data_IF_840951048288
#
_entry.id   IF_840951048288
#
_cell.length_a   1.000
_cell.length_b   1.000
_cell.length_c   1.000
_cell.angle_alpha   90.00
_cell.angle_beta   90.00
_cell.angle_gamma   90.00
#
_symmetry.space_group_name_H-M   'P 1'
#
loop_
_entity.id
_entity.type
_entity.pdbx_description
1 polymer ?
#
# COMPACT_ATOMS: atom_id res chain seq x y z
N UNK A 1 -19.30 -7.54 -0.44
CA UNK A 1 -19.98 -6.47 0.25
C UNK A 1 -20.05 -5.84 -0.98
N UNK A 2 -21.12 -4.79 -1.54
CA UNK A 2 -20.92 -4.02 -2.58
C UNK A 2 -21.75 -2.32 -2.04
N UNK A 3 -20.76 -1.41 -2.38
CA UNK A 3 -21.07 -0.44 -2.12
C UNK A 3 -22.37 -0.02 -2.76
N UNK A 4 -23.34 1.36 -2.24
CA UNK A 4 -24.01 1.95 -3.17
C UNK A 4 -23.20 3.06 -4.68
N UNK A 5 -24.07 2.42 -6.08
CA UNK A 5 -23.07 3.06 -6.95
C UNK A 5 -22.55 4.31 -7.12
N UNK A 6 -23.29 5.25 -6.30
CA UNK A 6 -22.92 6.53 -6.35
C UNK A 6 -21.47 7.38 -5.22
N UNK A 7 -21.75 6.35 -4.28
CA UNK A 7 -20.58 6.62 -3.60
C UNK A 7 -19.69 5.73 -3.86
N UNK A 8 -19.52 4.50 -4.49
CA UNK A 8 -18.63 3.95 -5.21
C UNK A 8 -17.99 4.93 -6.62
N UNK A 9 -18.92 5.16 -7.39
CA UNK A 9 -17.98 6.46 -8.41
C UNK A 9 -17.54 7.25 -8.04
N UNK A 10 -17.80 7.98 -6.66
CA UNK A 10 -16.92 8.96 -6.20
C UNK A 10 -15.89 8.67 -5.63
N UNK A 11 -15.63 7.65 -5.05
CA UNK A 11 -14.53 6.94 -4.59
C UNK A 11 -13.54 6.59 -5.57
N UNK A 12 -14.01 5.99 -6.66
CA UNK A 12 -13.33 5.97 -7.89
C UNK A 12 -12.60 6.96 -8.71
N UNK A 13 -13.83 8.20 -8.38
CA UNK A 13 -13.21 9.18 -8.85
C UNK A 13 -11.86 10.09 -8.09
N UNK A 14 -12.38 10.07 -6.54
CA UNK A 14 -11.00 10.79 -5.87
C UNK A 14 -9.77 10.04 -5.86
N UNK A 15 -9.61 8.12 -5.80
CA UNK A 15 -8.63 7.42 -6.32
C UNK A 15 -7.97 7.82 -7.69
N UNK A 16 -8.85 8.21 -8.55
CA UNK A 16 -8.40 8.72 -10.15
C UNK A 16 -7.40 10.37 -10.13
N UNK A 17 -8.11 10.77 -9.30
CA UNK A 17 -7.60 12.39 -9.13
C UNK A 17 -6.10 12.34 -8.18
N UNK A 18 -5.97 11.54 -6.73
CA UNK A 18 -4.87 10.98 -6.14
C UNK A 18 -3.92 10.58 -6.81
N UNK A 19 -4.21 9.52 -8.26
CA UNK A 19 -3.25 9.00 -8.65
C UNK A 19 -2.28 9.97 -9.59
N UNK A 20 -3.68 10.77 -9.91
CA UNK A 20 -2.78 12.34 -11.44
C UNK A 20 -1.98 13.16 -10.46
N UNK A 21 -2.20 13.02 -9.47
CA UNK A 21 -1.20 13.66 -8.19
C UNK A 21 -0.26 13.38 -8.05
N UNK A 22 0.18 12.11 -7.52
CA UNK A 22 1.12 11.24 -7.44
C UNK A 22 1.95 11.82 -8.96
N UNK A 23 1.60 11.02 -10.05
CA UNK A 23 2.13 10.99 -11.48
C UNK A 23 2.33 12.43 -11.63
N UNK A 24 1.90 13.90 -11.01
CA UNK A 24 2.72 14.98 -10.85
C UNK A 24 3.60 15.42 -9.98
N UNK A 25 4.02 14.29 -8.84
CA UNK A 25 5.12 14.58 -7.57
C UNK A 25 4.10 15.38 -6.58
N UNK A 26 2.74 15.23 -6.90
CA UNK A 26 2.17 16.48 -5.44
C UNK A 26 1.25 15.20 -4.55
N UNK A 27 2.76 14.90 -3.93
CA UNK A 27 1.54 13.64 -3.26
C UNK A 27 0.80 13.84 -1.66
N UNK A 28 0.92 15.18 -1.45
CA UNK A 28 0.26 15.82 -0.38
C UNK A 28 -0.66 16.23 -0.80
N UNK A 29 -1.50 16.18 -2.06
CA UNK A 29 -2.58 17.02 -2.42
C UNK A 29 -3.28 15.05 -3.05
N UNK A 30 -2.34 14.29 -3.04
CA UNK A 30 -2.72 13.33 -3.41
C UNK A 30 -3.34 11.84 -2.00
N UNK A 31 -2.91 12.30 -1.31
CA UNK A 31 -3.03 11.84 0.10
C UNK A 31 -4.28 12.32 0.86
N UNK A 32 -4.20 14.18 0.12
CA UNK A 32 -5.66 14.56 0.80
C UNK A 32 -7.08 14.08 -0.26
N UNK A 33 -6.60 13.75 -1.39
CA UNK A 33 -7.98 12.60 -2.32
C UNK A 33 -7.99 11.52 -1.90
N UNK A 34 -7.09 10.23 -1.50
CA UNK A 34 -7.45 9.10 -1.21
C UNK A 34 -7.88 9.46 0.36
N UNK A 35 -7.56 10.46 1.48
CA UNK A 35 -8.33 10.37 3.09
C UNK A 35 -9.89 10.42 2.41
N UNK A 36 -10.34 11.67 1.66
CA UNK A 36 -11.80 11.98 1.56
C UNK A 36 -12.33 11.04 0.84
N UNK A 37 -11.44 9.52 -0.47
CA UNK A 37 -12.02 8.90 -0.86
C UNK A 37 -12.82 7.53 0.44
N UNK A 38 -11.27 7.19 1.22
CA UNK A 38 -11.81 6.50 2.42
C UNK A 38 -12.82 6.51 3.14
N UNK A 39 -12.74 7.98 3.61
CA UNK A 39 -14.07 8.60 4.55
C UNK A 39 -15.34 8.32 4.02
N UNK A 40 -15.41 7.58 2.63
CA UNK A 40 -16.75 7.54 2.35
C UNK A 40 -17.07 5.93 2.17
N UNK A 41 -15.94 5.35 2.57
CA UNK A 41 -16.05 3.76 3.06
C UNK A 41 -16.42 3.48 4.51
N UNK A 42 -17.28 3.25 4.24
CA UNK A 42 -18.11 2.33 5.28
C UNK A 42 -17.35 1.85 6.84
N UNK A 43 -17.50 1.98 7.87
CA UNK A 43 -17.14 1.17 9.40
C UNK A 43 -17.87 -0.36 9.44
N UNK A 44 -17.12 -1.59 9.81
CA UNK A 44 -15.08 -1.02 9.44
C UNK A 44 -15.09 -1.44 8.50
N UNK A 45 -13.77 -0.31 7.75
CA UNK A 45 -13.59 -0.29 6.69
C UNK A 45 -12.37 -1.38 6.35
N UNK A 46 -12.13 -2.32 6.97
CA UNK A 46 -11.12 -3.67 6.77
C UNK A 46 -12.21 -4.37 5.82
N UNK A 47 -13.77 -4.31 6.03
CA UNK A 47 -14.89 -4.92 5.17
C UNK A 47 -15.01 -4.99 3.70
N UNK A 48 -14.20 -4.26 3.50
CA UNK A 48 -14.61 -3.60 2.01
C UNK A 48 -13.32 -3.56 0.78
N UNK A 49 -13.59 -4.08 -0.10
CA UNK A 49 -12.23 -4.08 -1.46
C UNK A 49 -11.82 -2.56 -1.89
N UNK A 50 -12.85 -1.86 -1.35
CA UNK A 50 -12.28 -0.28 -2.13
C UNK A 50 -11.29 0.20 -0.83
N UNK A 51 -11.01 -0.08 0.22
CA UNK A 51 -10.32 -0.06 1.16
C UNK A 51 -8.75 -0.85 1.43
N UNK A 52 -9.05 -1.81 0.66
CA UNK A 52 -7.78 -2.54 -0.03
C UNK A 52 -7.27 -1.27 -0.83
N UNK A 53 -7.65 -0.65 -1.79
CA UNK A 53 -7.06 -0.16 -3.01
C UNK A 53 -6.54 1.39 -2.36
N UNK A 54 -7.57 2.23 -1.82
CA UNK A 54 -7.32 3.06 -0.91
C UNK A 54 -6.12 3.09 0.25
N UNK A 55 -6.00 2.41 1.47
CA UNK A 55 -5.14 2.11 2.03
C UNK A 55 -4.05 1.29 1.21
N UNK A 56 -3.83 1.19 0.25
CA UNK A 56 -2.52 0.59 -0.40
C UNK A 56 -2.11 1.84 -1.78
N UNK A 57 -2.68 2.89 -2.54
CA UNK A 57 -2.21 3.43 -2.03
C UNK A 57 -1.89 4.79 -1.21
N UNK A 58 -2.68 5.10 -0.67
CA UNK A 58 -1.82 6.10 1.09
C UNK A 58 -0.69 5.31 1.44
N UNK A 59 -0.95 4.03 1.38
CA UNK A 59 0.77 3.55 2.24
C UNK A 59 1.66 3.84 1.03
N UNK A 60 1.81 3.96 -0.31
CA UNK A 60 2.83 3.84 -1.56
C UNK A 60 3.16 5.29 -1.42
N UNK A 61 2.07 6.00 -1.43
CA UNK A 61 2.11 7.62 -1.02
C UNK A 61 2.68 8.03 -0.45
N UNK A 62 2.79 7.35 1.02
CA UNK A 62 3.52 7.91 1.62
C UNK A 62 4.81 7.48 2.03
N UNK A 63 5.02 6.34 1.20
CA UNK A 63 6.43 5.85 1.24
C UNK A 63 7.00 6.67 0.30
N UNK A 64 6.58 7.39 -0.98
CA UNK A 64 6.87 8.05 -1.68
C UNK A 64 7.54 9.59 -1.42
N UNK A 65 6.90 9.77 0.18
CA UNK A 65 6.91 11.19 0.57
C UNK A 65 7.92 11.01 2.04
N UNK A 66 8.68 9.58 2.05
CA UNK A 66 9.79 9.35 3.14
C UNK A 66 8.76 9.27 4.46
N UNK A 67 7.68 9.02 4.64
CA UNK A 67 6.63 8.88 5.82
C UNK A 67 6.28 7.53 6.29
N UNK A 68 7.36 6.87 6.04
CA UNK A 68 7.62 5.31 6.23
C UNK A 68 6.17 4.57 7.68
N UNK A 69 6.32 5.65 8.82
CA UNK A 69 5.44 5.12 9.62
C UNK A 69 4.21 5.26 9.71
N UNK A 70 3.86 5.81 8.51
CA UNK A 70 2.35 6.39 8.33
C UNK A 70 2.12 5.16 7.08
N UNK A 71 3.15 5.01 6.24
CA UNK A 71 3.35 3.55 5.17
C UNK A 71 2.84 3.09 5.33
N UNK A 72 4.01 2.34 6.79
CA UNK A 72 3.23 0.88 7.20
C UNK A 72 2.10 0.55 8.03
N UNK A 73 1.62 2.19 8.58
CA UNK A 73 0.42 1.53 9.16
C UNK A 73 -0.93 1.55 7.91
N UNK A 74 -0.54 2.07 7.22
CA UNK A 74 -1.68 2.20 5.98
C UNK A 74 -1.66 0.99 5.68
N UNK A 75 -0.37 0.44 4.97
CA UNK A 75 -0.13 -1.17 4.06
C UNK A 75 -0.61 -1.95 5.24
N UNK A 76 -0.61 -2.24 6.75
CA UNK A 76 -0.95 -2.96 7.36
C UNK A 76 -2.55 -2.81 7.62
N UNK A 77 -3.08 -1.98 7.36
CA UNK A 77 -4.82 -1.99 7.15
C UNK A 77 -4.69 -2.47 5.79
N UNK A 78 -4.31 -2.02 4.78
CA UNK A 78 -4.60 -2.88 3.54
C UNK A 78 -4.59 -4.51 3.80
N UNK A 79 -3.63 -4.60 3.80
CA UNK A 79 -3.35 -6.30 4.46
C UNK A 79 -4.36 -6.79 5.30
N UNK A 80 -5.13 -6.07 5.75
CA UNK A 80 -6.18 -6.76 6.68
C UNK A 80 -7.75 -6.53 5.64
N UNK A 81 -7.39 -5.73 4.78
CA UNK A 81 -8.68 -5.26 3.74
C UNK A 81 -9.26 -6.92 3.22
N UNK A 82 -10.02 -6.65 2.42
CA UNK A 82 -10.04 -7.97 1.33
C UNK A 82 -9.03 -8.42 0.36
N UNK A 83 -8.68 -9.64 -0.06
CA UNK A 83 -7.80 -9.72 -0.91
C UNK A 83 -6.07 -9.20 -0.22
N UNK A 84 -5.91 -8.47 0.85
CA UNK A 84 -4.76 -7.51 0.88
C UNK A 84 -3.33 -8.76 1.84
N UNK A 85 -4.36 -9.70 2.40
CA UNK A 85 -3.16 -10.23 2.94
C UNK A 85 -1.98 -11.30 2.02
N UNK A 86 -2.50 -11.78 0.76
CA UNK A 86 -1.69 -12.38 -0.24
C UNK A 86 -1.46 -11.54 -1.64
N UNK A 87 -1.54 -10.33 -1.11
CA UNK A 87 -1.19 -9.14 -2.86
C UNK A 87 -0.29 -9.28 -2.19
N UNK A 88 0.87 -9.30 -3.64
CA UNK A 88 2.48 -9.24 -3.83
C UNK A 88 3.10 -7.52 -3.35
N UNK A 89 2.47 -6.67 -4.05
CA UNK A 89 2.62 -5.53 -3.99
C UNK A 89 2.49 -4.50 -2.58
N UNK A 90 1.18 -5.25 -1.73
CA UNK A 90 1.19 -4.60 -0.29
C UNK A 90 2.34 -5.59 0.39
N UNK A 91 2.52 -6.49 0.12
CA UNK A 91 3.46 -7.40 0.75
C UNK A 91 5.02 -6.57 0.78
N UNK A 92 5.18 -6.14 -0.65
CA UNK A 92 6.21 -5.77 -0.89
C UNK A 92 6.62 -4.23 -0.27
N UNK A 93 5.99 -3.83 -0.54
CA UNK A 93 5.77 -2.00 0.07
C UNK A 93 5.63 -1.98 1.71
N UNK A 94 5.28 -3.00 2.52
CA UNK A 94 4.78 -2.73 4.15
C UNK A 94 6.33 -3.22 4.27
N UNK A 95 6.68 -4.79 3.94
CA UNK A 95 8.46 -5.05 3.91
C UNK A 95 9.54 -3.93 4.04
N UNK A 96 9.33 -2.83 2.41
CA UNK A 96 10.72 -2.11 2.62
C UNK A 96 9.71 -0.43 3.52
N UNK A 97 8.31 -0.33 3.95
CA UNK A 97 8.59 0.68 5.22
C UNK A 97 8.73 0.41 6.10
N UNK A 98 8.73 -1.09 6.79
CA UNK A 98 9.53 -1.77 7.81
C UNK A 98 10.88 -2.11 8.31
N UNK A 99 11.45 -2.36 6.83
CA UNK A 99 12.87 -1.95 6.76
C UNK A 99 13.43 -0.69 6.91
N UNK A 100 12.55 0.82 6.32
CA UNK A 100 13.02 2.00 7.18
C UNK A 100 12.74 2.66 8.23
N UNK A 101 11.50 1.96 8.77
CA UNK A 101 11.77 2.12 10.19
C UNK A 101 12.34 1.30 10.84
N UNK A 102 13.17 -0.04 10.41
CA UNK A 102 14.31 -0.48 11.12
C UNK A 102 13.53 -1.81 11.79
N UNK A 103 12.28 -2.24 11.18
CA UNK A 103 12.26 -3.48 11.97
C UNK A 103 12.97 -4.87 10.97
N UNK A 104 13.87 -4.74 11.02
CA UNK A 104 14.47 -5.71 10.10
C UNK A 104 14.00 -7.06 9.83
N UNK A 105 13.42 -7.66 10.81
CA UNK A 105 12.92 -9.17 11.20
C UNK A 105 11.76 -9.19 10.51
N UNK A 106 10.67 -8.39 10.63
CA UNK A 106 9.27 -8.54 10.25
C UNK A 106 9.98 -7.63 8.28
N UNK A 107 10.58 -7.06 8.21
CA UNK A 107 10.56 -6.59 6.69
C UNK A 107 11.03 -7.14 6.01
N UNK A 108 11.60 -8.86 6.74
CA UNK A 108 12.53 -9.58 6.08
C UNK A 108 11.18 -10.67 5.90
N UNK A 109 10.20 -11.11 6.76
CA UNK A 109 8.88 -11.96 6.34
C UNK A 109 8.30 -11.30 5.30
N UNK A 110 7.96 -10.23 5.27
CA UNK A 110 7.06 -9.87 4.71
C UNK A 110 7.62 -9.74 3.03
N UNK A 111 9.06 -9.23 2.71
CA UNK A 111 9.56 -9.08 1.11
C UNK A 111 9.82 -10.71 1.25
N UNK A 112 10.40 -11.60 1.67
CA UNK A 112 9.95 -13.25 1.60
C UNK A 112 9.31 -13.50 0.94
N UNK A 113 7.45 -12.76 1.56
CA UNK A 113 6.28 -13.32 1.20
C UNK A 113 6.08 -13.31 -0.11
N UNK A 114 6.52 -11.85 -0.30
CA UNK A 114 6.18 -10.76 -1.56
C UNK A 114 7.18 -11.72 -2.77
N UNK A 115 8.81 -11.93 -2.61
CA UNK A 115 9.29 -12.84 -3.50
C UNK A 115 8.43 -14.05 -3.55
N UNK A 116 7.92 -15.03 -2.72
CA UNK A 116 7.79 -16.16 -3.27
C UNK A 116 6.23 -15.89 -3.95
N UNK A 117 5.83 -15.20 -4.02
CA UNK A 117 4.21 -15.06 -4.90
C UNK A 117 4.74 -14.33 -6.23
N UNK A 118 5.61 -13.51 -6.18
CA UNK A 118 6.23 -13.00 -7.46
C UNK A 118 7.45 -12.88 -8.20
N UNK A 119 8.48 -13.69 -7.19
CA UNK A 119 9.46 -13.60 -7.72
C UNK A 119 10.40 -12.46 -7.56
N UNK A 120 11.90 -12.23 -8.18
CA UNK A 120 12.27 -10.87 -8.04
C UNK A 120 12.11 -9.94 -9.36
N UNK A 121 11.19 -10.35 -10.37
CA UNK A 121 10.78 -9.16 -11.22
C UNK A 121 9.81 -8.36 -10.07
N UNK A 122 9.30 -8.14 -8.81
CA UNK A 122 9.11 -7.53 -7.99
C UNK A 122 9.34 -6.01 -7.48
N UNK A 123 10.75 -6.33 -7.45
CA UNK A 123 11.95 -5.49 -7.17
C UNK A 123 13.12 -4.61 -8.09
N UNK A 124 12.65 -4.92 -9.53
CA UNK A 124 13.22 -4.15 -10.25
C UNK A 124 13.03 -2.72 -10.79
N UNK A 125 12.06 -2.31 -9.96
CA UNK A 125 12.06 -0.55 -9.76
C UNK A 125 12.50 -0.38 -7.86
N UNK A 126 12.54 -1.27 -7.20
CA UNK A 126 13.01 -1.24 -6.04
C UNK A 126 14.93 -0.26 -5.69
N UNK A 127 15.03 0.20 -4.41
CA UNK A 127 15.82 -0.16 -4.25
C UNK A 127 16.73 -1.42 -3.59
N UNK A 128 18.00 -1.95 -3.85
CA UNK A 128 18.70 -3.01 -4.30
C UNK A 128 18.48 -3.26 -2.15
N UNK A 129 18.62 -2.48 -1.83
CA UNK A 129 19.22 -2.93 -0.36
C UNK A 129 17.73 -3.85 0.12
N UNK A 130 15.93 -3.86 0.18
CA UNK A 130 15.40 -4.64 0.07
C UNK A 130 15.54 -5.88 -0.33
N UNK A 131 15.96 -6.22 -1.50
CA UNK A 131 16.00 -7.40 -1.95
C UNK A 131 17.31 -8.17 -1.11
N UNK A 132 18.44 -7.27 -1.02
CA UNK A 132 19.80 -7.78 -0.28
C UNK A 132 19.45 -8.22 0.89
N UNK A 133 18.82 -7.64 1.83
CA UNK A 133 17.98 -8.05 2.88
C UNK A 133 17.44 -9.61 3.62
N UNK A 134 16.97 -10.34 1.88
CA UNK A 134 16.15 -11.80 1.95
C UNK A 134 16.96 -12.64 1.44
N UNK A 135 18.23 -12.08 0.47
CA UNK A 135 18.47 -12.89 -1.32
C UNK A 135 19.41 -14.71 -0.72
N UNK A 136 19.54 -14.25 0.59
CA UNK A 136 20.30 -15.67 1.87
C UNK A 136 19.36 -16.24 1.95
N UNK A 137 18.05 -16.67 1.80
CA UNK A 137 16.86 -16.86 2.32
C UNK A 137 16.33 -17.57 1.04
N UNK A 138 16.83 -17.54 0.04
CA UNK A 138 15.82 -17.72 -1.31
C UNK A 138 16.73 -18.86 -1.58
#
# INVERSE_FOLDING_TARGET
MELNDQVYDRIVRLCNEGDAFVEKGKNDKAIESYIAALDLVPLPKTDWETSTWIYTALGDTYFLNREYEKAKSNLYNARNCPDGISNPFILLRLGESLFECGELDKAREYLLRAYILEGYKLFFNEDNKYFELIKDMI
#
